data_IF_818564482881
#
_entry.id   IF_818564482881
#
_cell.length_a   1.000
_cell.length_b   1.000
_cell.length_c   1.000
_cell.angle_alpha   90.00
_cell.angle_beta   90.00
_cell.angle_gamma   90.00
#
_symmetry.space_group_name_H-M   'P 1'
#
loop_
_entity.id
_entity.type
_entity.pdbx_description
1 polymer ?
#
# COMPACT_ATOMS: atom_id res chain seq x y z
N UNK A 1 -30.28 -10.87 -7.66
CA UNK A 1 -28.85 -12.19 -8.25
C UNK A 1 -28.29 -11.78 -6.93
N UNK A 2 -27.27 -12.78 -7.23
CA UNK A 2 -26.23 -13.08 -5.74
C UNK A 2 -25.12 -11.85 -6.93
N UNK A 3 -24.84 -11.45 -6.05
CA UNK A 3 -22.92 -10.58 -6.54
C UNK A 3 -22.15 -11.93 -6.89
N UNK A 4 -21.52 -11.44 -7.83
CA UNK A 4 -20.48 -12.07 -8.32
C UNK A 4 -19.21 -11.77 -8.11
N UNK A 5 -18.35 -12.72 -7.23
CA UNK A 5 -17.20 -12.06 -6.78
C UNK A 5 -15.95 -12.99 -7.01
N UNK A 6 -14.83 -11.67 -7.53
CA UNK A 6 -13.67 -12.41 -8.16
C UNK A 6 -12.74 -12.60 -6.81
N UNK A 7 -12.10 -13.91 -6.40
CA UNK A 7 -11.25 -14.04 -5.18
C UNK A 7 -9.83 -14.07 -6.25
N UNK A 8 -8.91 -12.97 -6.10
CA UNK A 8 -7.79 -13.20 -6.87
C UNK A 8 -6.31 -13.18 -5.73
N UNK A 9 -5.91 -14.47 -6.22
CA UNK A 9 -4.78 -15.11 -5.64
C UNK A 9 -3.21 -14.70 -6.18
N UNK A 10 -2.93 -14.03 -4.87
CA UNK A 10 -1.50 -13.08 -5.13
C UNK A 10 -0.22 -13.80 -4.64
N UNK A 11 -0.32 -15.05 -3.73
CA UNK A 11 0.47 -15.63 -2.74
C UNK A 11 1.04 -14.92 -1.28
N UNK A 12 1.75 -15.25 -1.15
CA UNK A 12 1.84 -14.80 0.35
C UNK A 12 2.05 -16.20 1.47
N UNK A 13 1.87 -15.79 2.91
CA UNK A 13 1.87 -16.59 3.60
C UNK A 13 0.66 -17.79 3.76
N UNK A 14 -0.25 -17.13 3.24
CA UNK A 14 -1.94 -18.25 3.03
C UNK A 14 -1.39 -18.93 2.48
N UNK A 15 -1.05 -19.42 1.20
CA UNK A 15 -0.82 -20.31 0.22
C UNK A 15 0.66 -21.42 0.25
N UNK A 16 1.26 -20.79 1.40
CA UNK A 16 2.58 -21.66 1.67
C UNK A 16 2.47 -23.04 2.38
N UNK A 17 3.16 -23.98 2.28
CA UNK A 17 3.02 -25.13 2.72
C UNK A 17 4.82 -25.71 3.51
N UNK A 18 4.63 -26.70 4.38
CA UNK A 18 6.33 -27.60 4.50
C UNK A 18 7.13 -26.48 5.65
N UNK A 19 7.99 -27.04 5.95
CA UNK A 19 8.73 -26.93 7.12
C UNK A 19 10.42 -26.64 6.67
N UNK A 20 10.93 -25.34 6.08
CA UNK A 20 10.26 -24.47 6.26
C UNK A 20 9.47 -23.71 4.83
N UNK A 21 8.23 -22.87 5.47
CA UNK A 21 7.29 -22.89 4.70
C UNK A 21 7.39 -22.13 3.38
N UNK A 22 7.20 -23.08 1.78
CA UNK A 22 7.42 -22.38 0.87
C UNK A 22 6.48 -22.39 0.05
N UNK A 23 5.89 -21.54 -0.70
CA UNK A 23 4.82 -21.46 -1.83
C UNK A 23 4.17 -22.32 -2.53
N UNK A 24 2.98 -23.01 -2.57
CA UNK A 24 2.40 -24.11 -3.07
C UNK A 24 2.46 -23.59 -4.49
N UNK A 25 2.47 -24.31 -5.69
CA UNK A 25 2.48 -23.78 -7.00
C UNK A 25 0.76 -23.15 -7.38
N UNK A 26 -0.02 -22.41 -7.69
CA UNK A 26 -0.82 -21.48 -7.69
C UNK A 26 -2.03 -23.14 -8.50
N UNK A 27 -1.21 -23.92 -9.45
CA UNK A 27 -1.84 -24.80 -10.01
C UNK A 27 -3.11 -26.35 -8.86
N UNK A 28 -2.11 -26.27 -8.12
CA UNK A 28 -2.23 -27.29 -6.57
C UNK A 28 -3.44 -26.22 -5.86
N UNK A 29 -2.93 -25.15 -5.57
CA UNK A 29 -3.36 -24.32 -4.38
C UNK A 29 -4.71 -24.09 -4.90
N UNK A 30 -4.88 -23.38 -5.72
CA UNK A 30 -6.38 -22.83 -6.08
C UNK A 30 -7.49 -23.79 -6.19
N UNK A 31 -7.45 -25.21 -6.33
CA UNK A 31 -8.39 -26.34 -6.12
C UNK A 31 -8.29 -26.53 -5.05
N UNK A 32 -7.57 -26.56 -3.75
CA UNK A 32 -7.46 -26.81 -2.28
C UNK A 32 -8.93 -25.68 -1.76
N UNK A 33 -8.15 -24.41 -2.48
CA UNK A 33 -8.40 -23.22 -1.57
C UNK A 33 -10.65 -23.16 -1.97
N UNK A 34 -10.79 -23.12 -3.12
CA UNK A 34 -11.85 -23.41 -3.96
C UNK A 34 -12.88 -24.32 -2.79
N UNK A 35 -12.49 -25.70 -2.67
CA UNK A 35 -13.07 -26.65 -1.61
C UNK A 35 -13.34 -25.61 -0.21
N UNK A 36 -13.05 -24.77 0.31
CA UNK A 36 -13.03 -24.09 1.67
C UNK A 36 -14.30 -22.88 1.35
N UNK A 37 -14.02 -22.24 0.06
CA UNK A 37 -15.65 -21.30 0.08
C UNK A 37 -16.56 -21.57 0.28
N UNK A 38 -17.51 -20.38 0.79
CA UNK A 38 -19.09 -20.48 1.33
C UNK A 38 -19.77 -20.61 0.28
N UNK A 39 -20.40 -21.95 0.26
CA UNK A 39 -20.92 -22.69 -1.07
C UNK A 39 -22.36 -21.30 -1.19
N UNK A 40 -22.50 -20.22 -0.78
CA UNK A 40 -23.91 -19.54 -0.62
C UNK A 40 -23.09 -18.24 -1.32
N UNK A 41 -22.01 -17.94 -1.29
CA UNK A 41 -21.27 -17.06 -2.60
C UNK A 41 -20.94 -17.66 -3.65
N UNK A 42 -21.35 -16.17 -4.62
CA UNK A 42 -20.47 -16.57 -5.88
C UNK A 42 -19.70 -16.51 -6.09
N UNK A 43 -18.46 -17.11 -5.99
CA UNK A 43 -17.23 -16.80 -5.84
C UNK A 43 -16.42 -17.85 -6.91
N UNK A 44 -15.81 -16.68 -7.65
CA UNK A 44 -14.58 -17.39 -8.95
C UNK A 44 -13.78 -16.88 -8.45
N UNK A 45 -12.36 -17.99 -8.46
CA UNK A 45 -11.11 -18.07 -7.89
C UNK A 45 -10.21 -17.58 -9.23
N UNK A 46 -9.60 -16.48 -9.43
CA UNK A 46 -8.52 -16.25 -10.41
C UNK A 46 -7.03 -16.50 -10.03
N UNK A 47 -5.77 -16.62 -10.61
CA UNK A 47 -4.80 -16.36 -9.83
C UNK A 47 -4.16 -14.84 -10.66
N UNK A 48 -3.29 -14.05 -10.08
CA UNK A 48 -2.96 -12.84 -10.02
C UNK A 48 -1.60 -12.99 -11.16
N UNK A 49 -1.66 -12.32 -12.18
CA UNK A 49 -0.41 -12.32 -13.10
C UNK A 49 0.96 -11.70 -12.46
N UNK A 50 0.86 -11.70 -11.45
CA UNK A 50 1.60 -11.68 -10.75
C UNK A 50 1.84 -12.50 -8.96
N UNK A 51 2.55 -13.65 -8.98
CA UNK A 51 2.55 -14.47 -7.80
C UNK A 51 4.06 -14.48 -6.95
N UNK A 52 4.73 -13.79 -5.68
CA UNK A 52 5.38 -13.57 -4.91
C UNK A 52 5.06 -13.58 -3.71
N UNK A 53 6.39 -13.64 -2.97
CA UNK A 53 6.79 -12.76 -1.64
C UNK A 53 6.02 -11.92 -1.78
N UNK A 54 5.27 -11.01 -0.62
CA UNK A 54 4.93 -9.95 -0.72
C UNK A 54 6.24 -8.73 -0.62
N UNK A 55 7.59 -9.53 0.22
CA UNK A 55 8.74 -8.58 0.34
C UNK A 55 9.31 -8.07 -0.55
N UNK A 56 8.84 -9.22 -1.85
CA UNK A 56 9.74 -8.56 -3.19
C UNK A 56 8.28 -8.14 -3.86
N UNK A 57 7.54 -7.80 -3.51
CA UNK A 57 6.37 -7.01 -4.53
C UNK A 57 6.73 -5.70 -4.51
N UNK A 58 6.90 -5.23 -6.00
CA UNK A 58 7.10 -3.73 -6.43
C UNK A 58 6.19 -2.85 -7.16
N UNK A 59 5.94 -1.98 -6.73
CA UNK A 59 5.06 -0.75 -7.67
C UNK A 59 4.22 -1.60 -8.94
N UNK A 60 4.85 -2.00 -9.64
CA UNK A 60 4.83 -2.45 -11.05
C UNK A 60 3.83 -3.56 -11.10
N UNK A 61 4.41 -4.83 -9.99
CA UNK A 61 3.57 -5.70 -9.24
C UNK A 61 2.00 -5.52 -9.12
N UNK A 62 1.68 -4.17 -8.26
CA UNK A 62 0.09 -4.15 -8.15
C UNK A 62 -0.08 -3.09 -9.47
N UNK A 63 0.63 -2.32 -10.36
CA UNK A 63 0.14 -1.88 -11.27
C UNK A 63 -0.86 -2.79 -12.22
N UNK A 64 0.15 -3.88 -12.48
CA UNK A 64 -0.58 -5.33 -12.78
C UNK A 64 -1.38 -6.23 -12.40
N UNK A 65 -1.76 -6.04 -11.15
CA UNK A 65 -3.18 -6.55 -10.46
C UNK A 65 -4.06 -5.49 -10.70
N UNK A 66 -3.90 -4.09 -10.71
CA UNK A 66 -4.55 -3.58 -10.82
C UNK A 66 -5.44 -3.31 -12.33
N UNK A 67 -4.72 -3.54 -13.43
CA UNK A 67 -5.04 -3.58 -14.56
C UNK A 67 -5.61 -5.04 -14.58
N UNK A 68 -5.17 -6.04 -14.07
CA UNK A 68 -5.69 -7.01 -14.35
C UNK A 68 -7.28 -7.67 -13.52
N UNK A 69 -7.56 -6.29 -12.32
CA UNK A 69 -9.18 -6.06 -11.75
C UNK A 69 -9.94 -5.54 -12.79
N UNK A 70 -9.32 -4.07 -13.47
CA UNK A 70 -9.85 -3.51 -14.40
C UNK A 70 -10.19 -4.42 -15.74
N UNK A 71 -9.65 -5.31 -16.35
CA UNK A 71 -10.30 -6.43 -17.31
C UNK A 71 -11.59 -7.10 -17.05
N UNK A 72 -11.19 -7.08 -15.76
CA UNK A 72 -12.48 -8.26 -15.03
C UNK A 72 -13.80 -7.30 -14.99
N UNK A 73 -13.44 -6.30 -14.70
CA UNK A 73 -14.50 -4.75 -14.23
C UNK A 73 -15.43 -5.82 -15.91
N UNK A 74 -14.55 -5.10 -16.86
CA UNK A 74 -15.57 -5.47 -18.31
C UNK A 74 -15.50 -6.88 -18.59
N UNK A 75 -15.47 -7.79 -17.64
CA UNK A 75 -16.12 -9.00 -17.19
C UNK A 75 -17.43 -8.96 -16.60
N UNK A 76 -17.63 -7.85 -16.06
CA UNK A 76 -18.78 -7.65 -15.24
C UNK A 76 -18.51 -7.86 -13.89
N UNK A 77 -17.72 -8.40 -13.42
CA UNK A 77 -17.05 -8.15 -11.66
C UNK A 77 -16.83 -6.95 -11.34
N UNK A 78 -17.97 -6.80 -10.18
CA UNK A 78 -17.67 -5.65 -9.42
C UNK A 78 -16.98 -5.54 -7.95
N UNK A 79 -17.04 -6.86 -7.61
CA UNK A 79 -16.68 -7.35 -6.32
C UNK A 79 -15.53 -8.06 -6.73
N UNK A 80 -14.40 -7.59 -5.93
CA UNK A 80 -13.17 -8.55 -5.78
C UNK A 80 -12.46 -8.61 -4.14
N UNK A 81 -12.16 -10.09 -3.62
CA UNK A 81 -11.31 -10.26 -2.20
C UNK A 81 -10.02 -10.35 -3.13
N UNK A 82 -9.06 -9.83 -3.04
CA UNK A 82 -7.42 -10.39 -3.14
C UNK A 82 -6.48 -11.02 -1.67
N UNK A 83 -6.45 -11.77 -2.17
CA UNK A 83 -5.55 -12.55 -1.19
C UNK A 83 -4.09 -12.50 -1.50
N UNK A 84 -3.43 -11.47 -0.55
CA UNK A 84 -1.73 -10.86 -0.71
C UNK A 84 -1.03 -11.33 0.47
N UNK A 85 0.13 -11.51 0.69
CA UNK A 85 1.26 -11.42 1.78
C UNK A 85 1.54 -10.28 2.27
N UNK A 86 1.46 -10.62 4.06
CA UNK A 86 1.02 -9.44 4.72
C UNK A 86 2.50 -8.33 5.25
N UNK A 87 3.29 -9.09 4.74
CA UNK A 87 4.31 -7.65 4.79
C UNK A 87 4.68 -6.71 4.28
N UNK A 88 3.78 -6.52 3.06
CA UNK A 88 3.51 -5.48 1.73
C UNK A 88 2.19 -5.19 1.87
N UNK A 89 1.16 -6.04 3.01
CA UNK A 89 -0.44 -6.04 2.32
C UNK A 89 -0.72 -4.44 2.69
N UNK A 90 -0.50 -3.59 3.60
CA UNK A 90 -0.81 -1.93 3.80
C UNK A 90 -0.27 -1.52 2.66
N UNK A 91 1.19 -1.53 1.65
CA UNK A 91 1.42 -0.91 0.77
C UNK A 91 0.44 -1.22 -0.26
N UNK A 92 -0.03 -2.20 -0.46
CA UNK A 92 -0.88 -2.75 -2.05
C UNK A 92 -2.01 -2.29 -2.10
N UNK A 93 -2.49 -2.38 -0.48
CA UNK A 93 -3.92 -1.93 -0.12
C UNK A 93 -4.04 0.02 -0.48
N UNK A 94 -3.52 0.67 -0.35
CA UNK A 94 -3.31 1.93 -0.11
C UNK A 94 -3.00 2.46 -1.85
N UNK A 95 -2.29 1.82 -2.59
CA UNK A 95 -1.72 1.64 -4.28
C UNK A 95 -3.13 1.32 -4.79
N UNK A 96 -3.66 0.34 -4.38
CA UNK A 96 -5.34 0.32 -4.96
C UNK A 96 -6.16 0.87 -4.66
N UNK A 97 -6.20 2.01 -3.46
CA UNK A 97 -7.02 3.35 -3.08
C UNK A 97 -6.72 3.88 -3.62
N UNK A 98 -5.58 4.48 -4.00
CA UNK A 98 -4.87 5.84 -4.68
C UNK A 98 -5.64 5.79 -6.10
N UNK A 99 -5.27 4.49 -6.76
CA UNK A 99 -5.67 4.40 -8.49
C UNK A 99 -6.81 3.81 -8.79
N UNK A 100 -7.39 2.88 -8.05
CA UNK A 100 -8.50 2.90 -8.28
C UNK A 100 -9.94 3.51 -7.57
N UNK A 101 -9.54 4.19 -6.69
CA UNK A 101 -10.30 5.09 -6.04
C UNK A 101 -12.05 4.41 -5.48
N UNK A 102 -12.93 4.98 -6.04
CA UNK A 102 -14.20 4.04 -5.83
C UNK A 102 -15.32 3.30 -7.08
N UNK A 103 -14.27 2.74 -7.99
CA UNK A 103 -14.46 2.30 -9.06
C UNK A 103 -14.51 1.12 -8.98
N UNK A 104 -15.07 0.29 -7.55
CA UNK A 104 -15.46 -0.66 -7.19
C UNK A 104 -15.62 -1.18 -5.92
N UNK A 105 -15.44 -2.64 -5.48
CA UNK A 105 -15.88 -2.89 -4.34
C UNK A 105 -14.61 -3.90 -3.96
N UNK A 106 -13.43 -3.71 -3.55
CA UNK A 106 -12.29 -4.53 -3.13
C UNK A 106 -11.80 -4.47 -1.73
N UNK A 107 -11.33 -5.34 -1.26
CA UNK A 107 -11.23 -5.98 0.38
C UNK A 107 -9.83 -6.92 -0.20
N UNK A 108 -8.72 -6.40 0.49
CA UNK A 108 -7.76 -7.40 0.74
C UNK A 108 -7.68 -8.05 1.74
N UNK A 109 -6.87 -9.11 2.19
CA UNK A 109 -6.68 -10.06 3.09
C UNK A 109 -5.44 -10.83 3.08
N UNK A 110 -4.88 -11.66 3.84
CA UNK A 110 -3.95 -12.47 3.99
C UNK A 110 -3.92 -13.43 4.92
N UNK A 111 -3.05 -13.90 5.52
CA UNK A 111 -3.07 -14.37 7.28
C UNK A 111 -1.51 -14.70 7.47
N UNK A 112 -1.80 -14.70 8.96
CA UNK A 112 -0.33 -14.84 9.88
C UNK A 112 0.17 -16.46 9.65
N UNK A 113 -0.87 -17.41 9.06
CA UNK A 113 -0.76 -18.51 9.38
C UNK A 113 -1.01 -19.54 7.89
N UNK A 114 -0.48 -20.21 7.19
CA UNK A 114 -1.56 -20.82 5.87
C UNK A 114 -2.39 -21.60 5.90
N UNK A 115 -2.91 -21.52 5.41
CA UNK A 115 -4.56 -22.56 5.12
C UNK A 115 -4.37 -23.79 5.07
N UNK A 116 -3.14 -24.68 4.63
CA UNK A 116 -2.84 -26.01 4.93
C UNK A 116 -2.01 -25.95 5.46
N UNK A 117 -2.13 -27.25 5.68
CA UNK A 117 -1.26 -28.47 6.90
C UNK A 117 0.18 -28.17 5.96
N UNK A 118 1.45 -28.67 6.71
CA UNK A 118 2.81 -28.90 6.10
C UNK A 118 2.92 -29.85 5.07
N UNK A 119 1.68 -30.88 5.01
CA UNK A 119 1.77 -32.20 3.83
C UNK A 119 0.71 -31.14 2.64
N UNK A 120 0.19 -30.15 2.86
CA UNK A 120 -0.40 -29.44 1.61
C UNK A 120 -1.42 -30.28 1.39
N UNK A 121 -2.35 -30.84 1.67
CA UNK A 121 -3.40 -31.75 1.92
C UNK A 121 -4.93 -31.60 2.44
N UNK A 122 -4.65 -30.70 3.59
CA UNK A 122 -5.68 -30.09 4.57
C UNK A 122 -5.38 -29.01 5.12
N UNK A 123 -7.22 -28.59 5.52
CA UNK A 123 -6.73 -27.22 6.40
C UNK A 123 -6.02 -27.87 7.39
N UNK A 124 -4.57 -26.44 8.27
CA UNK A 124 -4.04 -26.61 9.28
C UNK A 124 -5.03 -26.36 10.49
N UNK A 125 -4.91 -26.89 11.46
CA UNK A 125 -5.48 -26.99 13.02
C UNK A 125 -5.74 -26.02 13.28
N UNK A 126 -4.18 -24.95 13.37
CA UNK A 126 -4.00 -24.07 13.88
C UNK A 126 -4.20 -22.93 12.96
N UNK A 127 -5.01 -21.84 12.08
CA UNK A 127 -4.81 -20.66 11.04
C UNK A 127 -5.73 -19.95 11.02
N UNK A 128 -5.12 -18.50 10.65
CA UNK A 128 -6.33 -17.27 10.87
C UNK A 128 -6.67 -17.22 9.06
N UNK A 129 -6.21 -17.80 7.98
CA UNK A 129 -6.75 -17.91 6.88
C UNK A 129 -7.72 -18.25 6.37
N UNK A 130 -8.62 -18.94 7.08
CA UNK A 130 -10.23 -19.34 6.74
C UNK A 130 -11.20 -18.39 7.13
N UNK A 131 -10.92 -17.50 8.81
CA UNK A 131 -11.75 -16.84 8.85
C UNK A 131 -11.31 -15.33 8.01
N UNK A 132 -9.93 -14.94 7.80
CA UNK A 132 -9.89 -14.01 7.19
C UNK A 132 -10.25 -14.09 5.85
N UNK A 133 -10.23 -14.90 5.16
CA UNK A 133 -10.93 -14.90 3.55
C UNK A 133 -12.49 -14.95 4.30
N UNK A 134 -13.14 -15.51 4.60
CA UNK A 134 -14.81 -15.55 5.16
C UNK A 134 -15.26 -14.86 5.79
N UNK A 135 -14.70 -13.71 6.59
CA UNK A 135 -14.65 -12.46 6.30
C UNK A 135 -14.55 -11.30 5.36
N UNK A 136 -13.80 -11.83 4.43
CA UNK A 136 -13.51 -10.76 3.49
C UNK A 136 -14.34 -11.13 2.38
N UNK A 137 -15.04 -12.19 2.20
CA UNK A 137 -16.26 -12.22 1.02
C UNK A 137 -17.34 -11.87 1.28
N UNK A 138 -17.71 -11.77 2.92
CA UNK A 138 -18.87 -11.24 2.97
C UNK A 138 -18.53 -9.69 2.82
N UNK A 139 -17.80 -9.41 3.69
CA UNK A 139 -18.00 -7.86 3.53
C UNK A 139 -17.87 -7.27 2.69
N UNK A 140 -17.06 -7.76 1.38
CA UNK A 140 -17.10 -6.91 0.00
C UNK A 140 -18.81 -6.98 -0.76
N UNK A 141 -19.24 -7.94 -0.20
CA UNK A 141 -20.84 -7.85 -0.53
C UNK A 141 -21.67 -6.86 -0.42
N UNK A 142 -21.52 -5.84 1.19
CA UNK A 142 -21.49 -5.34 2.02
C UNK A 142 -20.99 -3.62 2.04
N UNK A 143 -20.38 -3.55 2.09
CA UNK A 143 -19.05 -2.47 1.96
C UNK A 143 -19.89 -1.17 0.70
N UNK A 144 -19.24 -0.02 1.13
CA UNK A 144 -19.66 0.98 -0.64
C UNK A 144 -18.28 1.10 -1.18
N UNK A 145 -18.58 1.30 -2.57
CA UNK A 145 -17.50 1.44 -3.39
C UNK A 145 -16.18 1.84 -2.96
N UNK A 146 -15.31 1.35 -3.06
CA UNK A 146 -13.70 1.81 -2.66
C UNK A 146 -12.63 0.60 -2.23
N UNK A 147 -11.69 0.88 -1.63
CA UNK A 147 -10.97 -0.48 -1.28
C UNK A 147 -10.68 -0.40 0.42
N UNK A 148 -10.84 -1.69 0.51
CA UNK A 148 -11.00 -1.90 2.34
C UNK A 148 -9.51 -2.67 2.25
N UNK A 149 -8.55 -3.00 3.75
CA UNK A 149 -8.26 -4.29 4.13
C UNK A 149 -8.76 -4.34 5.41
N UNK A 150 -9.17 -5.95 5.12
CA UNK A 150 -9.46 -6.99 5.94
C UNK A 150 -8.90 -7.60 6.69
N UNK A 151 -9.03 -7.80 8.44
CA UNK A 151 -7.75 -8.55 8.91
C UNK A 151 -8.39 -8.82 10.20
N UNK A 152 -8.53 -10.22 10.81
CA UNK A 152 -8.80 -10.24 12.47
C UNK A 152 -10.09 -9.57 12.40
N UNK A 153 -11.56 -9.90 11.33
CA UNK A 153 -12.58 -9.64 12.02
C UNK A 153 -12.32 -8.20 11.83
N UNK A 154 -11.28 -7.14 11.90
CA UNK A 154 -11.56 -5.62 11.03
C UNK A 154 -11.95 -5.40 9.71
N UNK A 155 -12.40 -4.31 9.50
CA UNK A 155 -12.56 -3.74 7.72
C UNK A 155 -11.95 -2.49 8.42
N UNK A 156 -10.99 -2.00 7.78
CA UNK A 156 -10.09 -0.70 7.77
C UNK A 156 -9.72 -0.09 6.54
N UNK A 157 -10.11 1.25 6.46
CA UNK A 157 -10.27 1.73 5.14
C UNK A 157 -8.57 1.70 4.86
N UNK A 158 -7.99 1.09 3.49
CA UNK A 158 -6.88 0.88 2.72
C UNK A 158 -6.16 1.91 2.73
N UNK A 159 -6.18 3.18 2.96
CA UNK A 159 -5.00 4.15 3.21
C UNK A 159 -5.00 4.65 4.26
N UNK A 160 -5.77 4.09 5.31
CA UNK A 160 -5.04 3.99 6.72
C UNK A 160 -4.57 3.20 7.51
N UNK A 161 -4.73 1.71 6.34
CA UNK A 161 -4.12 0.72 7.11
C UNK A 161 -2.61 0.50 7.26
N UNK A 162 -2.39 -0.17 8.17
CA UNK A 162 -0.74 -0.40 8.74
C UNK A 162 -0.92 -1.80 9.39
N UNK A 163 0.56 -2.51 9.05
CA UNK A 163 0.96 -3.46 9.72
C UNK A 163 1.29 -3.00 10.85
N UNK A 164 1.21 -3.72 12.17
CA UNK A 164 1.38 -2.75 13.37
C UNK A 164 2.35 -3.86 14.21
N UNK A 165 1.75 -5.12 14.16
CA UNK A 165 2.68 -6.39 14.82
C UNK A 165 2.77 -7.04 13.63
N UNK A 166 3.93 -7.87 14.09
CA UNK A 166 4.67 -8.96 13.32
C UNK A 166 4.26 -10.47 13.57
N UNK A 167 3.73 -10.43 14.80
CA UNK A 167 3.24 -11.91 15.17
C UNK A 167 1.81 -12.23 15.35
N UNK A 168 1.11 -11.24 16.21
CA UNK A 168 0.05 -11.06 16.51
C UNK A 168 -1.43 -11.47 15.25
N UNK A 169 -2.19 -12.31 15.51
CA UNK A 169 -3.28 -12.49 14.71
C UNK A 169 -4.12 -10.80 14.11
N UNK A 170 -4.07 -10.21 15.50
CA UNK A 170 -4.66 -8.55 15.13
C UNK A 170 -3.52 -7.66 14.65
N UNK A 171 -2.90 -7.91 13.68
CA UNK A 171 -1.97 -7.49 13.10
C UNK A 171 -1.76 -6.12 12.47
N UNK A 172 -3.13 -5.63 12.11
CA UNK A 172 -3.51 -4.32 11.60
C UNK A 172 -4.58 -3.39 12.02
N UNK A 173 -3.96 -1.99 12.04
CA UNK A 173 -4.65 -0.82 12.22
C UNK A 173 -4.78 0.00 11.69
N UNK A 174 -5.62 0.60 11.74
CA UNK A 174 -6.17 1.84 10.35
C UNK A 174 -7.84 2.57 11.64
N UNK A 175 -8.26 3.48 10.56
CA UNK A 175 -9.74 3.66 10.96
C UNK A 175 -11.01 2.67 10.52
N UNK A 176 -11.67 2.50 11.18
CA UNK A 176 -12.85 1.54 10.78
C UNK A 176 -13.45 1.94 9.50
N UNK A 177 -13.55 1.30 8.56
CA UNK A 177 -14.46 0.85 7.68
C UNK A 177 -16.04 1.82 7.91
N UNK A 178 -16.42 1.18 9.01
CA UNK A 178 -17.89 2.50 9.40
C UNK A 178 -17.30 3.59 9.66
N UNK A 179 -16.51 4.64 9.87
CA UNK A 179 -16.58 5.99 9.80
C UNK A 179 -16.37 6.29 8.93
N UNK A 180 -16.92 7.49 8.20
CA UNK A 180 -16.73 8.43 7.36
C UNK A 180 -15.29 8.87 6.99
N UNK A 181 -14.56 8.58 6.06
CA UNK A 181 -13.40 9.24 5.81
C UNK A 181 -13.01 9.59 4.30
N UNK A 182 -12.24 10.73 4.26
CA UNK A 182 -12.29 11.74 2.96
C UNK A 182 -11.20 10.71 2.30
N UNK A 183 -11.96 9.45 1.52
CA UNK A 183 -10.90 8.96 0.47
C UNK A 183 -10.80 9.34 -0.47
N UNK A 184 -9.89 8.88 -1.78
CA UNK A 184 -9.65 9.08 -2.90
C UNK A 184 -10.98 8.48 -3.74
N UNK A 185 -11.77 9.22 -4.48
CA UNK A 185 -12.73 8.45 -5.02
C UNK A 185 -12.67 8.53 -6.61
N UNK A 186 -11.43 8.93 -7.54
CA UNK A 186 -10.79 9.02 -8.66
C UNK A 186 -10.37 7.93 -9.12
N UNK A 187 -10.66 7.13 -10.29
CA UNK A 187 -9.56 5.88 -10.39
C UNK A 187 -9.06 6.56 -11.75
N UNK A 188 -7.66 5.70 -11.65
CA UNK A 188 -6.89 5.89 -13.16
C UNK A 188 -7.04 4.60 -14.09
N UNK A 189 -7.16 4.42 -15.23
CA UNK A 189 -7.00 3.65 -16.11
C UNK A 189 -5.79 2.93 -16.51
N UNK A 190 -4.96 1.91 -15.63
CA UNK A 190 -3.99 1.55 -15.86
C UNK A 190 -3.26 1.01 -17.24
N UNK A 191 -2.13 1.16 -17.84
CA UNK A 191 -1.92 0.88 -19.11
C UNK A 191 -0.20 0.39 -19.32
N UNK A 192 -0.37 0.04 -20.24
CA UNK A 192 1.58 -0.68 -20.27
C UNK A 192 2.75 0.40 -19.84
N UNK A 193 2.27 1.75 -20.52
CA UNK A 193 3.14 2.89 -19.87
C UNK A 193 2.86 3.23 -18.50
N UNK A 194 1.74 3.56 -17.50
CA UNK A 194 2.00 2.90 -16.41
C UNK A 194 3.21 2.28 -15.66
N UNK A 195 2.97 0.96 -16.05
CA UNK A 195 3.54 -0.42 -15.43
C UNK A 195 5.18 0.00 -15.79
N UNK A 196 5.56 0.59 -16.81
CA UNK A 196 7.12 0.94 -16.94
C UNK A 196 7.28 2.15 -15.81
N UNK A 197 6.58 2.49 -16.22
CA UNK A 197 6.99 4.30 -15.45
C UNK A 197 7.00 3.62 -13.67
N UNK A 198 6.31 2.64 -13.29
CA UNK A 198 6.00 2.06 -11.96
C UNK A 198 7.00 1.11 -11.92
N UNK A 199 7.83 0.53 -12.85
CA UNK A 199 8.95 -0.36 -12.75
C UNK A 199 10.04 0.45 -12.43
N UNK A 200 10.50 1.64 -12.83
CA UNK A 200 11.56 2.81 -12.73
C UNK A 200 11.62 3.51 -11.59
N UNK A 201 9.91 3.51 -10.69
CA UNK A 201 10.11 4.50 -9.53
C UNK A 201 10.90 4.02 -8.44
N UNK A 202 11.32 5.40 -7.97
CA UNK A 202 12.49 5.07 -6.76
C UNK A 202 11.75 6.07 -6.05
N UNK A 203 11.28 5.60 -4.33
CA UNK A 203 11.30 6.16 -3.47
C UNK A 203 11.89 5.29 -2.43
N UNK A 204 12.80 6.55 -1.83
CA UNK A 204 13.57 6.68 -0.39
C UNK A 204 12.65 7.22 0.63
N UNK A 205 12.51 6.70 2.00
CA UNK A 205 11.79 7.52 3.23
C UNK A 205 12.93 7.12 4.20
N UNK A 206 13.29 8.08 4.77
CA UNK A 206 14.69 8.08 6.05
C UNK A 206 13.50 8.52 6.80
N UNK A 207 13.73 7.83 7.85
CA UNK A 207 13.35 7.90 9.44
C UNK A 207 14.42 8.60 10.34
N UNK A 208 14.00 9.79 10.39
CA UNK A 208 15.56 10.50 11.50
C UNK A 208 15.67 9.92 12.22
N UNK A 209 17.06 9.96 12.63
CA UNK A 209 17.62 9.65 13.49
C UNK A 209 17.84 11.09 14.99
N UNK A 210 18.00 10.84 16.42
CA UNK A 210 18.53 12.01 16.84
C UNK A 210 20.32 12.25 16.85
N UNK A 211 20.44 12.51 15.44
CA UNK A 211 21.81 12.58 15.35
C UNK A 211 22.33 14.54 15.24
N UNK A 212 23.49 14.66 14.57
CA UNK A 212 23.71 16.12 14.76
C UNK A 212 23.24 16.41 13.07
N UNK A 213 23.24 17.68 12.63
CA UNK A 213 22.72 18.00 11.26
C UNK A 213 23.82 17.65 10.41
N UNK A 214 24.71 18.03 10.48
CA UNK A 214 26.33 17.09 9.83
C UNK A 214 26.46 15.99 9.38
N UNK A 215 25.97 15.11 10.57
CA UNK A 215 25.79 13.69 10.47
C UNK A 215 24.49 13.67 8.58
N UNK A 216 23.30 13.90 9.28
CA UNK A 216 22.70 13.89 8.20
C UNK A 216 22.70 14.59 7.06
N UNK A 217 23.53 15.54 6.95
CA UNK A 217 23.99 16.11 5.48
C UNK A 217 25.04 15.51 4.85
N UNK A 218 26.09 14.39 5.40
CA UNK A 218 26.95 13.33 5.46
C UNK A 218 25.85 12.77 4.33
N UNK A 219 24.82 11.81 5.44
CA UNK A 219 23.89 10.73 4.36
C UNK A 219 23.38 11.35 3.04
N UNK A 220 22.46 12.82 3.32
CA UNK A 220 21.44 13.40 2.05
C UNK A 220 22.68 13.54 0.85
N UNK A 221 24.35 14.15 0.89
CA UNK A 221 25.01 14.33 0.07
C UNK A 221 25.02 12.93 -1.02
N UNK A 222 24.89 11.60 -0.35
CA UNK A 222 25.13 10.66 -1.44
C UNK A 222 23.79 10.96 -2.58
N UNK A 223 22.58 11.31 -1.89
CA UNK A 223 21.57 11.38 -3.51
C UNK A 223 21.86 12.95 -4.48
N UNK A 224 22.91 13.89 -3.85
CA UNK A 224 23.04 14.70 -5.15
C UNK A 224 23.78 13.82 -6.55
N UNK A 225 24.25 12.98 -6.09
CA UNK A 225 24.96 11.91 -7.50
C UNK A 225 23.56 11.24 -8.14
N UNK A 226 22.56 10.36 -7.43
CA UNK A 226 21.74 9.72 -8.18
C UNK A 226 20.62 9.91 -7.14
N UNK A 227 19.87 11.17 -7.18
CA UNK A 227 18.52 11.05 -6.27
C UNK A 227 17.41 10.28 -7.12
N UNK A 228 16.76 10.09 -6.17
CA UNK A 228 15.44 9.10 -6.41
C UNK A 228 14.21 9.90 -6.98
N UNK A 229 13.49 9.33 -7.76
CA UNK A 229 12.05 10.07 -7.75
C UNK A 229 11.32 11.07 -6.44
N UNK A 230 11.67 10.10 -5.32
CA UNK A 230 10.71 10.55 -3.82
C UNK A 230 12.28 10.49 -3.13
N UNK A 231 12.34 11.31 -2.45
CA UNK A 231 12.77 11.77 -0.90
C UNK A 231 11.84 11.89 0.26
N UNK A 232 11.53 10.73 0.76
CA UNK A 232 10.64 11.07 2.25
C UNK A 232 11.29 11.39 3.48
N UNK A 233 11.20 12.41 4.12
CA UNK A 233 12.12 12.74 5.49
C UNK A 233 10.92 12.66 6.54
N UNK A 234 11.25 11.74 7.44
CA UNK A 234 10.42 11.63 8.46
C UNK A 234 11.10 12.17 10.11
N UNK A 235 10.43 13.34 10.24
CA UNK A 235 10.81 13.83 11.21
C UNK A 235 9.77 13.54 12.68
N UNK A 236 10.89 14.40 13.49
CA UNK A 236 10.23 13.98 14.89
C UNK A 236 9.02 14.83 15.75
N UNK A 237 7.86 13.38 16.21
CA UNK A 237 6.69 14.14 16.76
C UNK A 237 5.75 14.61 15.44
N UNK A 238 5.68 15.89 15.66
CA UNK A 238 4.97 16.38 14.64
C UNK A 238 5.49 16.86 13.02
N UNK A 239 6.38 16.18 13.06
CA UNK A 239 6.88 16.23 11.72
C UNK A 239 8.67 17.25 11.75
N UNK A 240 8.78 17.78 12.72
CA UNK A 240 10.08 18.50 13.32
C UNK A 240 11.45 17.65 12.67
N UNK A 241 12.09 18.53 12.65
CA UNK A 241 13.74 18.32 11.85
C UNK A 241 14.66 19.64 11.97
N UNK A 242 15.49 19.39 12.97
CA UNK A 242 16.69 20.29 13.23
C UNK A 242 17.60 20.74 11.62
N UNK A 243 17.42 21.83 11.17
CA UNK A 243 17.77 22.44 9.93
C UNK A 243 18.88 23.50 10.36
N UNK A 244 19.83 23.50 9.59
CA UNK A 244 21.00 24.70 8.91
C UNK A 244 20.47 25.07 7.42
N UNK A 245 21.50 26.00 7.08
CA UNK A 245 21.56 26.45 5.35
C UNK A 245 22.30 25.66 4.96
N UNK A 246 22.89 24.94 5.21
CA UNK A 246 23.84 23.69 4.36
C UNK A 246 22.77 22.74 3.86
N UNK A 247 22.15 22.06 5.38
CA UNK A 247 21.12 21.28 5.14
C UNK A 247 19.84 21.19 4.22
N UNK A 248 19.41 22.64 4.67
CA UNK A 248 18.35 23.61 3.13
C UNK A 248 19.05 23.50 1.85
N UNK A 249 20.17 23.57 1.52
CA UNK A 249 21.13 23.85 0.01
C UNK A 249 21.18 22.45 -0.22
N UNK A 250 21.16 21.73 0.39
CA UNK A 250 21.21 20.12 0.10
C UNK A 250 20.15 19.51 -0.37
N UNK A 251 19.09 19.85 0.09
CA UNK A 251 17.50 19.18 0.04
C UNK A 251 17.09 19.89 -1.14
N UNK A 252 17.15 21.39 -1.76
CA UNK A 252 16.79 21.93 -2.76
C UNK A 252 17.97 21.71 -3.77
N UNK A 253 19.09 21.07 -3.53
CA UNK A 253 20.10 20.85 -4.63
C UNK A 253 18.98 19.54 -5.56
N UNK A 254 18.96 18.72 -4.76
CA UNK A 254 18.21 17.06 -4.94
C UNK A 254 16.99 17.33 -5.36
N UNK A 255 15.93 18.70 -5.05
CA UNK A 255 14.46 18.80 -5.53
C UNK A 255 15.07 19.49 -6.91
N UNK A 256 16.15 20.15 -7.68
CA UNK A 256 16.03 20.61 -8.38
C UNK A 256 16.72 19.48 -9.47
N UNK A 257 16.85 18.20 -9.35
CA UNK A 257 17.23 16.78 -10.51
C UNK A 257 16.19 16.57 -10.04
N UNK A 258 14.75 17.35 -10.01
CA UNK A 258 13.47 16.29 -9.78
C UNK A 258 13.16 15.00 -9.19
N UNK A 259 13.36 15.79 -7.94
CA UNK A 259 13.43 14.84 -7.08
C UNK A 259 12.40 15.68 -6.19
N UNK A 260 11.02 14.63 -5.69
CA UNK A 260 10.10 15.21 -4.87
C UNK A 260 10.79 14.80 -3.39
N UNK A 261 11.11 16.50 -2.79
CA UNK A 261 11.78 16.27 -1.34
C UNK A 261 10.48 16.56 -0.43
N UNK A 262 9.96 15.54 0.34
CA UNK A 262 8.39 15.19 1.47
C UNK A 262 9.32 15.00 2.64
N UNK A 263 7.98 16.01 3.36
CA UNK A 263 8.66 15.88 4.74
C UNK A 263 7.37 15.06 5.45
N UNK A 264 7.92 14.47 6.36
CA UNK A 264 6.26 13.93 6.83
C UNK A 264 6.67 13.32 8.23
N UNK A 265 6.03 12.67 9.08
CA UNK A 265 6.76 12.56 10.57
C UNK A 265 6.80 10.88 10.75
N UNK A 266 7.48 10.54 11.62
CA UNK A 266 7.82 9.92 12.13
C UNK A 266 6.55 8.45 13.15
N UNK A 267 5.46 9.50 13.58
CA UNK A 267 4.57 9.25 14.39
C UNK A 267 3.35 8.80 13.10
N UNK A 268 3.06 7.63 13.53
CA UNK A 268 2.05 6.16 12.57
C UNK A 268 0.92 7.13 11.65
N UNK A 269 0.57 7.96 13.54
CA UNK A 269 -0.76 8.60 13.31
C UNK A 269 -0.70 10.00 13.57
N UNK A 270 -1.68 10.86 13.38
CA UNK A 270 -1.87 12.07 13.79
C UNK A 270 -1.47 13.01 12.14
N UNK A 271 -1.86 14.16 12.87
CA UNK A 271 -1.32 15.46 11.79
C UNK A 271 -0.19 16.07 11.77
N UNK A 272 0.38 16.62 10.81
CA UNK A 272 1.96 17.24 11.12
C UNK A 272 1.38 19.17 11.13
N UNK A 273 2.15 19.39 12.74
CA UNK A 273 1.63 21.01 13.08
C UNK A 273 2.93 21.60 12.25
N UNK A 274 2.19 22.44 11.71
CA UNK A 274 2.91 23.61 11.02
C UNK A 274 3.02 25.25 11.66
N UNK A 275 2.34 25.22 12.90
CA UNK A 275 2.50 26.16 13.85
C UNK A 275 4.24 26.82 14.43
N UNK A 276 4.81 25.84 13.90
CA UNK A 276 5.83 25.73 15.21
C UNK A 276 7.06 26.53 14.08
N UNK A 277 7.25 27.43 14.69
CA UNK A 277 8.79 28.01 13.81
C UNK A 277 9.77 27.22 13.09
N UNK A 278 10.12 26.23 13.56
CA UNK A 278 10.81 24.91 13.37
C UNK A 278 10.43 24.92 11.94
N UNK A 279 9.02 24.80 11.33
CA UNK A 279 8.63 24.30 10.21
C UNK A 279 8.38 25.25 8.88
N UNK A 280 8.57 26.41 9.29
CA UNK A 280 8.93 27.80 8.28
C UNK A 280 9.60 27.16 7.48
N UNK A 281 11.12 26.65 7.64
CA UNK A 281 11.61 26.40 6.22
C UNK A 281 11.06 25.53 5.40
N UNK A 282 10.10 25.10 5.73
CA UNK A 282 9.57 23.99 4.59
C UNK A 282 8.69 24.81 3.77
N UNK A 283 8.42 25.36 4.26
CA UNK A 283 7.33 26.78 2.93
C UNK A 283 8.00 27.38 1.87
N UNK A 284 9.35 28.03 2.91
CA UNK A 284 10.23 28.57 1.94
C UNK A 284 11.22 27.98 1.03
N UNK A 285 11.72 26.90 1.92
CA UNK A 285 12.41 25.59 0.92
C UNK A 285 11.67 25.14 -0.64
N UNK A 286 10.22 25.42 -0.93
CA UNK A 286 9.36 24.66 -1.97
C UNK A 286 9.19 23.45 -1.59
N UNK A 287 8.93 22.45 -0.33
CA UNK A 287 9.52 21.18 -0.10
C UNK A 287 7.72 20.82 0.00
N UNK A 288 7.41 19.18 -0.49
CA UNK A 288 6.21 19.26 0.06
C UNK A 288 5.87 18.69 1.32
N UNK A 289 4.57 18.80 2.14
CA UNK A 289 4.23 17.76 2.93
C UNK A 289 3.26 17.25 2.84
N UNK A 290 3.40 16.26 3.52
CA UNK A 290 2.60 14.86 3.89
C UNK A 290 1.06 15.25 4.32
N UNK A 291 0.09 14.81 4.16
CA UNK A 291 -0.89 15.03 4.46
C UNK A 291 -2.15 13.76 4.52
N UNK A 292 -1.35 12.28 4.12
CA UNK A 292 -1.52 11.49 3.96
C UNK A 292 -1.98 10.46 5.39
N UNK A 293 -2.91 9.27 5.04
CA UNK A 293 -3.47 8.71 6.27
C UNK A 293 -2.21 7.76 6.89
N UNK A 294 -1.26 7.44 6.29
CA UNK A 294 0.11 6.29 6.42
C UNK A 294 1.39 6.61 6.34
N UNK A 295 1.91 5.80 6.06
CA UNK A 295 3.35 5.63 4.94
C UNK A 295 3.10 5.16 3.86
N UNK A 296 2.08 4.30 4.06
CA UNK A 296 1.66 3.44 2.84
C UNK A 296 1.37 4.44 1.86
N UNK A 297 -0.29 4.67 2.33
CA UNK A 297 -0.52 6.04 1.79
C UNK A 297 0.31 7.07 1.42
N UNK A 298 0.97 7.41 1.90
CA UNK A 298 2.05 8.49 1.33
C UNK A 298 2.65 7.70 0.26
N UNK A 299 3.15 6.35 0.22
CA UNK A 299 3.98 6.03 -0.65
C UNK A 299 3.35 6.17 -2.30
N UNK A 300 2.00 5.32 -1.55
CA UNK A 300 0.58 5.21 -2.75
C UNK A 300 0.89 6.64 -3.62
N UNK A 301 0.46 7.91 -3.12
CA UNK A 301 0.32 8.96 -3.07
C UNK A 301 1.11 9.39 -4.21
N UNK A 302 2.72 9.44 -3.92
CA UNK A 302 3.53 9.69 -4.87
C UNK A 302 3.72 8.81 -6.21
N UNK A 303 3.68 7.55 -5.83
CA UNK A 303 3.35 7.03 -7.07
C UNK A 303 2.50 7.13 -8.17
N UNK A 304 0.83 7.78 -7.58
CA UNK A 304 0.00 8.58 -8.27
C UNK A 304 0.63 9.64 -8.83
N UNK A 305 1.28 10.32 -8.31
CA UNK A 305 1.70 11.43 -8.70
C UNK A 305 3.10 11.20 -9.79
N UNK A 306 3.82 10.14 -9.61
CA UNK A 306 4.79 9.96 -10.56
C UNK A 306 4.00 9.32 -11.96
N UNK A 307 2.78 8.65 -12.03
CA UNK A 307 2.21 8.13 -13.27
C UNK A 307 1.70 9.23 -13.82
N UNK A 308 1.11 10.30 -12.79
CA UNK A 308 0.47 11.53 -13.78
C UNK A 308 1.21 12.64 -14.16
N UNK A 309 2.57 12.91 -13.46
CA UNK A 309 3.13 14.35 -13.71
C UNK A 309 4.75 13.88 -13.99
N UNK A 310 5.33 14.62 -14.81
CA UNK A 310 6.69 14.09 -15.27
C UNK A 310 7.38 15.39 -14.45
N UNK A 311 6.87 16.15 -13.69
CA UNK A 311 7.87 17.19 -13.31
C UNK A 311 7.47 17.27 -11.60
N UNK A 312 8.42 17.67 -10.32
CA UNK A 312 7.60 17.93 -9.68
C UNK A 312 7.47 19.34 -9.23
N UNK A 313 7.48 20.33 -9.94
CA UNK A 313 6.83 21.81 -9.74
C UNK A 313 5.12 21.49 -10.36
N UNK A 314 4.94 20.15 -11.60
CA UNK A 314 3.77 19.55 -11.28
C UNK A 314 3.07 19.18 -10.33
N UNK A 315 3.76 17.99 -9.76
CA UNK A 315 3.63 17.74 -8.33
C UNK A 315 3.41 18.92 -7.32
N UNK A 316 4.17 19.86 -6.95
CA UNK A 316 3.38 21.07 -6.28
C UNK A 316 2.51 22.00 -6.42
N UNK A 317 1.83 21.91 -7.69
CA UNK A 317 0.47 22.37 -8.08
C UNK A 317 -0.70 21.48 -7.87
N UNK A 318 -0.67 20.19 -7.89
CA UNK A 318 -1.43 19.08 -7.53
C UNK A 318 -1.58 18.39 -6.80
N UNK A 319 -0.65 18.39 -5.88
CA UNK A 319 -0.07 17.86 -4.34
C UNK A 319 -1.59 17.71 -3.53
N UNK A 320 -1.98 19.30 -3.02
CA UNK A 320 -3.23 18.87 -2.20
C UNK A 320 -4.86 19.05 -3.07
N UNK A 321 -4.75 18.61 -4.54
CA UNK A 321 -5.43 18.29 -5.18
C UNK A 321 -6.00 16.88 -5.19
N UNK A 322 -4.73 15.81 -5.59
CA UNK A 322 -4.65 14.51 -5.27
C UNK A 322 -4.83 14.15 -3.86
N UNK A 323 -5.67 13.52 -3.05
CA UNK A 323 -6.85 13.34 -1.89
C UNK A 323 -6.54 11.69 -2.21
#
# INVERSE_FOLDING_TARGET
>A
MMKKIALIYMGGTFGCVGEPLSPMPAEHFIPLLQHTLPVHLDVTCFVSPVIKDSSACTASDWLELIQFIQQKQQADYQHFVIIHGTDTLSYASAVLAQLMGQSAHIVLTGSQYPLLNTQGNNTREFTDAINNLNFALESVTQINSGVYLSFHHQLIHAQTALKFHTTELNAFRGISSEQNLKVNSTSIQVNTTHIEKAHNFSCVSLMLQPLQTEQHIQYLKAFLNHPPHVLILQGFGTGNIAVNAELIAILQKIRQQNCAVIITSQVPFGALDQRYAVSEWIQHANFLVSHSYSHADLYAKTLKMHLKYDSVDQWHQHWNDEI
#
